data_IF_109805903733
#
_entry.id   IF_109805903733
#
_cell.length_a   1.000
_cell.length_b   1.000
_cell.length_c   1.000
_cell.angle_alpha   90.00
_cell.angle_beta   90.00
_cell.angle_gamma   90.00
#
_symmetry.space_group_name_H-M   'P 1'
#
loop_
_entity.id
_entity.type
_entity.pdbx_description
1 polymer ?
#
# COMPACT_ATOMS: atom_id res chain seq x y z
N UNK A 1 -5.95 19.14 -34.90
CA UNK A 1 -5.05 18.85 -33.62
C UNK A 1 -6.39 19.05 -32.72
N UNK A 2 -5.76 18.13 -31.84
CA UNK A 2 -6.85 17.89 -30.77
C UNK A 2 -6.15 18.41 -29.26
N UNK A 3 -6.49 19.49 -28.41
CA UNK A 3 -5.58 19.44 -27.00
C UNK A 3 -6.76 19.64 -25.99
N UNK A 4 -6.34 19.80 -24.83
CA UNK A 4 -6.97 19.92 -23.41
C UNK A 4 -7.68 21.55 -23.32
N UNK A 5 -8.75 20.86 -22.60
CA UNK A 5 -9.22 22.18 -22.44
C UNK A 5 -9.09 23.47 -21.48
N UNK A 6 -8.01 23.21 -20.78
CA UNK A 6 -7.01 23.70 -20.17
C UNK A 6 -5.93 24.95 -21.00
N UNK A 7 -5.73 24.01 -22.16
CA UNK A 7 -4.71 24.52 -23.03
C UNK A 7 -5.89 25.15 -24.11
N UNK A 8 -6.89 24.93 -24.00
CA UNK A 8 -7.84 26.07 -25.24
C UNK A 8 -7.74 27.38 -24.77
N UNK A 9 -8.64 27.19 -23.47
CA UNK A 9 -9.17 28.56 -22.74
C UNK A 9 -8.29 28.89 -22.08
N UNK A 10 -7.39 28.44 -21.60
CA UNK A 10 -6.44 29.16 -20.67
C UNK A 10 -6.56 29.50 -19.28
N UNK A 11 -5.28 29.64 -18.82
CA UNK A 11 -5.08 29.70 -16.80
C UNK A 11 -6.08 30.60 -17.08
N UNK A 12 -6.18 32.08 -17.18
CA UNK A 12 -7.36 33.18 -16.33
C UNK A 12 -8.81 32.70 -17.32
N UNK A 13 -9.34 31.76 -17.75
CA UNK A 13 -10.20 31.65 -17.72
C UNK A 13 -11.48 31.13 -16.68
N UNK A 14 -12.28 31.91 -16.66
CA UNK A 14 -13.42 31.72 -15.69
C UNK A 14 -14.45 31.66 -16.13
N UNK A 15 -15.83 30.49 -15.83
CA UNK A 15 -17.05 30.34 -16.63
C UNK A 15 -17.70 31.26 -15.75
N UNK A 16 -19.20 31.11 -16.35
CA UNK A 16 -20.15 32.27 -15.49
C UNK A 16 -20.09 32.02 -13.81
N UNK A 17 -20.34 31.12 -12.44
CA UNK A 17 -19.90 30.99 -11.37
C UNK A 17 -18.83 31.83 -10.81
N UNK A 18 -17.53 31.90 -11.45
CA UNK A 18 -16.48 32.50 -11.62
C UNK A 18 -15.43 31.45 -10.95
N UNK A 19 -15.91 30.14 -11.06
CA UNK A 19 -14.60 29.13 -11.44
C UNK A 19 -13.99 28.72 -12.59
N UNK A 20 -13.03 28.61 -12.17
CA UNK A 20 -11.87 27.86 -13.22
C UNK A 20 -12.02 26.20 -14.35
N UNK A 21 -11.09 26.22 -15.33
CA UNK A 21 -11.41 25.15 -15.41
C UNK A 21 -11.08 23.62 -14.43
N UNK A 22 -12.33 22.46 -14.09
CA UNK A 22 -12.12 21.71 -13.44
C UNK A 22 -11.62 20.81 -13.93
N UNK A 23 -10.47 19.79 -13.51
CA UNK A 23 -9.98 18.63 -14.09
C UNK A 23 -10.47 17.15 -13.78
N UNK A 24 -11.01 15.93 -13.94
CA UNK A 24 -10.95 14.70 -13.64
C UNK A 24 -10.86 14.29 -14.89
N UNK A 25 -9.42 13.89 -14.22
CA UNK A 25 -8.42 13.19 -15.85
C UNK A 25 -8.81 11.31 -15.66
N UNK A 26 -8.80 10.85 -16.25
CA UNK A 26 -8.79 9.47 -16.49
C UNK A 26 -9.35 8.93 -17.75
N UNK A 27 -8.87 7.89 -18.67
CA UNK A 27 -9.83 7.12 -19.69
C UNK A 27 -10.54 5.91 -19.30
N UNK A 28 -11.42 5.82 -18.74
CA UNK A 28 -12.28 6.94 -18.54
C UNK A 28 -12.35 7.07 -17.09
N UNK A 29 -12.72 8.31 -16.75
CA UNK A 29 -12.54 9.07 -15.36
C UNK A 29 -13.29 7.72 -14.40
N UNK A 30 -12.89 7.27 -13.10
CA UNK A 30 -14.01 6.32 -12.51
C UNK A 30 -15.11 7.55 -11.97
N UNK A 31 -16.13 6.98 -12.10
CA UNK A 31 -17.83 7.67 -12.16
C UNK A 31 -18.02 8.03 -11.23
N UNK A 32 -17.34 7.46 -9.73
CA UNK A 32 -17.40 7.77 -8.38
C UNK A 32 -16.78 9.31 -8.63
N UNK A 33 -15.58 9.42 -8.70
CA UNK A 33 -14.56 10.81 -8.72
C UNK A 33 -15.56 11.85 -9.86
N UNK A 34 -16.40 11.51 -11.47
CA UNK A 34 -16.73 12.62 -11.56
C UNK A 34 -18.30 13.26 -10.53
N UNK A 35 -18.84 12.57 -10.27
CA UNK A 35 -20.17 12.15 -9.56
C UNK A 35 -19.89 13.46 -8.19
N UNK A 36 -18.86 12.81 -7.50
CA UNK A 36 -18.22 13.73 -5.89
C UNK A 36 -17.97 14.86 -6.31
N UNK A 37 -16.85 15.38 -7.26
CA UNK A 37 -16.46 16.33 -7.71
C UNK A 37 -17.06 17.10 -7.97
N UNK A 38 -18.68 17.04 -8.75
CA UNK A 38 -19.72 17.89 -9.46
C UNK A 38 -20.95 18.23 -8.20
N UNK A 39 -21.03 17.13 -7.29
CA UNK A 39 -21.64 16.86 -5.98
C UNK A 39 -21.05 18.24 -4.97
N UNK A 40 -19.65 18.00 -5.01
CA UNK A 40 -19.08 18.91 -3.95
C UNK A 40 -19.26 20.40 -4.18
N UNK A 41 -18.94 20.73 -5.65
CA UNK A 41 -18.72 22.17 -6.41
C UNK A 41 -20.09 22.53 -6.20
N UNK A 42 -21.16 21.90 -6.49
CA UNK A 42 -22.85 22.35 -6.08
C UNK A 42 -23.18 22.56 -4.69
N UNK A 43 -22.83 22.35 -3.84
CA UNK A 43 -22.96 22.14 -2.58
C UNK A 43 -21.89 23.54 -2.12
N UNK A 44 -20.99 23.81 -2.81
CA UNK A 44 -19.82 24.83 -2.34
C UNK A 44 -20.67 26.22 -3.12
N UNK A 45 -21.20 26.23 -4.31
CA UNK A 45 -21.86 27.43 -5.13
C UNK A 45 -23.23 27.41 -4.37
N UNK A 46 -24.00 26.48 -3.58
CA UNK A 46 -24.58 26.77 -2.84
C UNK A 46 -24.77 27.69 -1.45
N UNK A 47 -23.03 27.75 -1.01
CA UNK A 47 -23.31 28.36 0.41
C UNK A 47 -23.21 27.08 1.53
N UNK A 48 -23.05 25.86 1.19
CA UNK A 48 -23.28 24.82 1.86
C UNK A 48 -21.82 24.51 2.53
N UNK A 49 -20.88 24.47 1.85
CA UNK A 49 -19.57 23.91 2.28
C UNK A 49 -18.70 24.83 1.63
N UNK A 50 -16.99 24.58 1.80
CA UNK A 50 -16.17 25.31 1.32
C UNK A 50 -15.63 25.12 0.24
N UNK A 51 -14.90 26.09 -0.45
CA UNK A 51 -14.04 25.19 -2.00
C UNK A 51 -13.71 24.36 -1.67
N UNK A 52 -13.67 23.08 -2.68
CA UNK A 52 -12.84 21.74 -2.60
C UNK A 52 -11.32 22.39 -2.98
N UNK A 53 -10.62 21.82 -2.32
CA UNK A 53 -8.92 22.12 -2.73
C UNK A 53 -8.81 21.50 -3.77
N UNK A 54 -7.76 21.82 -4.77
CA UNK A 54 -7.36 21.46 -6.07
C UNK A 54 -6.04 21.68 -6.05
N UNK A 55 -5.25 20.54 -6.74
CA UNK A 55 -3.84 21.03 -6.94
C UNK A 55 -3.18 21.16 -8.16
N UNK A 56 -2.42 21.30 -8.34
CA UNK A 56 -1.90 22.11 -9.38
C UNK A 56 -1.76 21.83 -10.99
N UNK A 57 -2.97 20.92 -10.91
CA UNK A 57 -3.27 20.68 -12.19
C UNK A 57 -4.86 20.87 -12.32
N UNK A 58 -5.03 21.33 -11.35
CA UNK A 58 -6.53 21.57 -11.28
C UNK A 58 -7.42 20.76 -11.33
N UNK A 59 -6.85 19.42 -10.47
CA UNK A 59 -7.92 18.09 -10.33
C UNK A 59 -8.50 18.04 -8.54
N UNK A 60 -9.46 18.07 -8.39
CA UNK A 60 -9.80 17.45 -6.52
C UNK A 60 -8.55 16.65 -6.37
N UNK A 61 -7.89 17.33 -5.29
CA UNK A 61 -6.65 17.19 -4.30
C UNK A 61 -7.02 16.05 -3.45
N UNK A 62 -8.43 15.43 -3.03
CA UNK A 62 -8.62 14.52 -2.45
C UNK A 62 -8.70 13.20 -3.18
N UNK A 63 -8.61 13.20 -4.55
CA UNK A 63 -9.08 12.45 -5.56
C UNK A 63 -7.59 11.95 -5.81
N UNK A 64 -6.60 12.89 -6.39
CA UNK A 64 -5.48 12.81 -7.08
C UNK A 64 -4.07 12.93 -6.50
N UNK A 65 -4.86 13.16 -4.95
CA UNK A 65 -2.79 13.77 -4.31
C UNK A 65 -2.24 12.73 -4.16
N UNK A 66 -2.53 11.86 -4.06
CA UNK A 66 -1.54 10.32 -4.29
C UNK A 66 -0.91 9.57 -4.84
N UNK A 67 -0.21 8.82 -5.09
CA UNK A 67 0.31 8.20 -6.27
C UNK A 67 -0.34 7.01 -6.08
N UNK A 68 -0.85 6.00 -7.09
CA UNK A 68 -1.42 4.41 -7.38
C UNK A 68 -0.87 3.48 -6.39
N UNK A 69 0.53 3.92 -6.15
CA UNK A 69 1.50 2.90 -5.37
C UNK A 69 0.70 3.25 -4.10
N UNK A 70 0.94 3.89 -3.56
CA UNK A 70 0.52 4.07 -1.74
C UNK A 70 -0.64 3.57 -1.71
N UNK A 71 -1.34 2.93 -1.99
CA UNK A 71 -2.51 2.59 -1.75
C UNK A 71 -2.75 1.31 -2.42
N UNK A 72 -1.98 1.12 -3.12
CA UNK A 72 -1.40 -0.29 -4.31
C UNK A 72 -1.82 -1.81 -3.11
N UNK A 73 -2.84 -2.35 -3.48
CA UNK A 73 -2.96 -3.75 -2.89
C UNK A 73 -1.53 -4.83 -3.22
N UNK A 74 -0.67 -4.70 -3.83
CA UNK A 74 0.42 -5.60 -4.71
C UNK A 74 1.72 -4.53 -4.11
N UNK A 75 1.62 -3.66 -3.20
CA UNK A 75 2.41 -3.14 -2.05
C UNK A 75 3.22 -4.04 -1.34
N UNK A 76 2.83 -4.56 -0.21
CA UNK A 76 3.54 -5.29 -0.51
C UNK A 76 4.51 -6.87 -0.84
N UNK A 77 3.82 -6.95 -2.28
CA UNK A 77 4.70 -7.75 -2.60
C UNK A 77 6.07 -6.53 -3.72
N UNK A 78 5.96 -5.54 -3.51
CA UNK A 78 6.90 -4.24 -4.00
C UNK A 78 7.91 -4.65 -3.22
N UNK A 79 7.49 -4.32 -1.52
CA UNK A 79 8.33 -3.87 -0.09
C UNK A 79 9.07 -5.00 -0.05
N UNK A 80 8.33 -6.18 -0.38
CA UNK A 80 9.37 -7.87 -0.43
C UNK A 80 10.38 -7.65 -1.62
N UNK A 81 10.22 -7.10 -2.08
CA UNK A 81 10.88 -7.44 -3.48
C UNK A 81 10.39 -8.77 -4.58
N UNK A 82 9.42 -8.82 -4.70
CA UNK A 82 8.74 -9.99 -4.94
C UNK A 82 7.69 -9.42 -6.29
N UNK A 83 8.55 -9.49 -7.68
CA UNK A 83 7.50 -9.02 -8.84
C UNK A 83 7.74 -10.07 -9.86
N UNK A 84 6.24 -9.58 -10.42
CA UNK A 84 5.88 -10.57 -11.29
C UNK A 84 6.72 -10.44 -12.75
N UNK A 85 7.08 -11.74 -13.29
CA UNK A 85 7.74 -12.01 -14.15
C UNK A 85 6.49 -12.24 -15.89
N UNK A 86 5.44 -12.34 -15.66
CA UNK A 86 4.42 -12.37 -16.61
C UNK A 86 2.92 -11.69 -16.51
N UNK A 87 2.16 -11.02 -17.43
CA UNK A 87 1.14 -10.63 -17.09
C UNK A 87 -0.05 -11.88 -16.28
N UNK A 88 -0.49 -11.46 -14.94
CA UNK A 88 -1.75 -12.56 -14.73
C UNK A 88 -1.40 -13.08 -13.22
N UNK A 89 0.03 -12.60 -13.24
CA UNK A 89 0.98 -12.64 -11.96
C UNK A 89 0.27 -12.33 -10.51
N UNK A 90 0.29 -12.33 -9.58
CA UNK A 90 0.01 -11.66 -8.35
C UNK A 90 0.42 -10.98 -7.46
N UNK A 91 2.00 -11.23 -7.99
CA UNK A 91 2.91 -10.76 -7.45
C UNK A 91 3.01 -9.02 -7.95
N UNK A 92 3.79 -8.01 -7.63
CA UNK A 92 4.15 -6.77 -8.26
C UNK A 92 4.37 -6.45 -9.70
N UNK A 93 3.71 -6.02 -10.37
CA UNK A 93 3.66 -5.69 -11.82
C UNK A 93 4.72 -4.32 -12.14
N UNK A 94 5.66 -3.49 -11.19
CA UNK A 94 6.46 -2.85 -11.86
C UNK A 94 7.45 -2.76 -12.72
N UNK A 95 7.81 -4.34 -13.18
CA UNK A 95 9.15 -4.69 -13.95
C UNK A 95 8.66 -4.91 -15.05
N UNK A 96 7.13 -5.36 -15.15
CA UNK A 96 6.27 -5.75 -16.55
C UNK A 96 5.70 -4.18 -17.11
N UNK A 97 5.87 -3.02 -16.43
CA UNK A 97 5.29 -2.03 -17.21
C UNK A 97 4.28 -0.97 -16.27
N UNK A 98 4.48 -1.45 -14.88
CA UNK A 98 3.14 -0.62 -13.94
C UNK A 98 3.99 0.95 -13.80
N UNK A 99 3.35 2.06 -14.29
CA UNK A 99 3.76 3.51 -13.61
C UNK A 99 3.28 3.71 -12.28
N UNK A 100 2.13 2.47 -11.71
CA UNK A 100 2.02 3.04 -10.40
C UNK A 100 2.31 3.90 -9.15
N UNK A 101 4.19 3.65 -8.66
CA UNK A 101 4.78 4.69 -8.12
C UNK A 101 4.34 6.15 -8.45
N UNK A 102 4.10 6.20 -9.56
CA UNK A 102 4.69 7.88 -9.77
C UNK A 102 3.33 8.44 -10.56
N UNK A 103 1.63 7.78 -10.95
CA UNK A 103 0.71 8.21 -11.11
C UNK A 103 -0.34 8.28 -10.12
N UNK A 104 -1.38 10.03 -10.31
CA UNK A 104 -1.93 10.07 -9.58
C UNK A 104 -3.30 9.57 -9.84
N UNK A 105 -3.75 8.31 -9.09
CA UNK A 105 -5.11 8.12 -9.27
C UNK A 105 -5.08 7.50 -8.37
N UNK A 106 -6.73 7.11 -7.47
CA UNK A 106 -7.18 6.31 -6.56
C UNK A 106 -7.58 4.89 -6.84
N UNK A 107 -7.96 4.32 -8.07
CA UNK A 107 -8.54 3.34 -8.50
C UNK A 107 -8.11 2.04 -7.67
N UNK A 108 -6.78 1.83 -6.95
CA UNK A 108 -6.47 0.83 -6.20
C UNK A 108 -7.60 0.55 -5.02
N UNK A 109 -7.14 1.83 -4.77
CA UNK A 109 -8.50 1.84 -3.18
C UNK A 109 -10.14 2.14 -3.47
N UNK A 110 -10.19 2.68 -4.20
CA UNK A 110 -11.38 3.04 -4.79
C UNK A 110 -12.26 2.22 -5.41
N UNK A 111 -11.38 1.20 -6.44
CA UNK A 111 -12.12 0.24 -7.52
C UNK A 111 -12.91 1.20 -8.19
N UNK A 112 -12.73 0.44 -9.22
CA UNK A 112 -13.62 1.09 -10.65
C UNK A 112 -14.80 1.42 -11.09
N UNK A 113 -15.54 0.23 -10.11
CA UNK A 113 -17.08 0.53 -10.12
C UNK A 113 -17.65 -0.26 -8.90
N UNK A 114 -18.47 -0.26 -7.63
CA UNK A 114 -18.82 0.15 -6.38
C UNK A 114 -17.43 -1.01 -5.72
N UNK A 115 -16.51 -0.27 -5.61
CA UNK A 115 -15.37 -1.06 -4.71
C UNK A 115 -14.81 -2.29 -5.36
N UNK A 116 -15.21 -2.50 -7.30
CA UNK A 116 -14.77 -3.62 -7.70
C UNK A 116 -13.92 -3.31 -9.03
N UNK A 117 -13.07 -4.13 -9.41
CA UNK A 117 -12.24 -4.15 -10.37
C UNK A 117 -11.13 -3.11 -9.97
N UNK A 118 -10.18 -2.59 -11.36
CA UNK A 118 -9.43 -1.83 -11.34
C UNK A 118 -8.10 -1.91 -12.00
N UNK A 119 -7.46 -1.79 -11.94
CA UNK A 119 -5.86 -2.12 -12.62
C UNK A 119 -5.10 -3.07 -11.93
N UNK A 120 -4.60 -2.54 -10.69
CA UNK A 120 -2.95 -3.62 -10.93
C UNK A 120 -4.04 -4.62 -10.10
N UNK A 121 -5.14 -4.59 -9.12
CA UNK A 121 -5.71 -5.71 -8.02
C UNK A 121 -6.02 -6.73 -8.93
N UNK A 122 -6.87 -6.52 -10.30
CA UNK A 122 -7.01 -7.65 -11.79
C UNK A 122 -5.67 -7.76 -12.44
N UNK A 123 -4.42 -7.62 -12.25
CA UNK A 123 -3.35 -7.85 -12.81
C UNK A 123 -2.99 -6.84 -14.24
N UNK A 124 -3.79 -5.47 -14.29
CA UNK A 124 -3.32 -5.15 -15.39
C UNK A 124 -2.33 -3.71 -14.61
N UNK A 125 -1.85 -3.68 -15.68
CA UNK A 125 -0.27 -2.30 -15.28
C UNK A 125 -1.15 -1.19 -15.31
N UNK A 126 -0.49 -0.48 -14.45
CA UNK A 126 -0.88 1.12 -14.46
C UNK A 126 -0.24 1.70 -15.73
N UNK A 127 -0.75 2.34 -16.52
CA UNK A 127 -0.40 3.04 -18.10
C UNK A 127 -0.25 4.49 -17.76
N UNK A 128 -0.08 5.36 -17.17
CA UNK A 128 -0.84 6.40 -16.78
C UNK A 128 -1.55 7.08 -16.77
N UNK A 129 -2.88 6.63 -17.43
CA UNK A 129 -3.63 7.72 -17.97
C UNK A 129 -4.62 8.84 -17.55
N UNK A 130 -4.18 9.08 -16.28
CA UNK A 130 -4.72 10.04 -15.57
C UNK A 130 -3.71 11.11 -15.12
N UNK A 131 -2.51 10.81 -16.08
CA UNK A 131 -1.51 12.19 -16.22
C UNK A 131 -1.73 12.83 -17.67
N UNK A 132 -1.00 13.83 -17.36
CA UNK A 132 -0.99 14.74 -18.72
C UNK A 132 -0.22 14.60 -20.01
N UNK A 133 0.92 13.54 -19.43
CA UNK A 133 1.66 13.08 -20.46
C UNK A 133 1.18 11.78 -21.09
N UNK A 134 -0.45 11.25 -20.96
CA UNK A 134 -0.33 10.34 -21.10
C UNK A 134 -1.21 10.49 -23.00
N UNK A 135 -0.66 9.44 -23.93
CA UNK A 135 -0.14 7.98 -23.72
C UNK A 135 1.71 8.28 -24.07
N UNK A 136 1.89 9.50 -24.62
CA UNK A 136 3.60 9.32 -24.95
C UNK A 136 4.71 9.60 -23.59
N UNK A 137 4.56 9.95 -22.57
CA UNK A 137 5.34 9.90 -21.71
C UNK A 137 5.66 8.77 -20.85
N UNK A 138 4.48 7.63 -21.15
CA UNK A 138 4.50 6.23 -20.34
C UNK A 138 4.51 4.95 -21.73
N UNK A 139 4.47 5.47 -22.96
CA UNK A 139 5.11 4.05 -23.49
C UNK A 139 6.53 3.67 -24.18
N UNK A 140 6.66 2.39 -24.07
CA UNK A 140 6.11 1.61 -24.26
C UNK A 140 5.40 1.10 -22.93
N UNK A 141 4.04 0.83 -22.94
CA UNK A 141 3.45 0.02 -21.73
C UNK A 141 3.79 -1.27 -20.80
N UNK A 142 4.66 -2.05 -21.61
CA UNK A 142 4.82 -3.32 -21.78
C UNK A 142 6.39 -3.04 -20.94
N UNK A 143 7.19 -1.93 -21.16
CA UNK A 143 8.65 -2.27 -20.37
C UNK A 143 8.54 -1.15 -19.16
N UNK A 144 9.50 -2.39 -18.18
CA UNK A 144 9.75 -1.81 -17.13
C UNK A 144 10.02 -0.15 -17.24
N UNK A 145 9.69 1.06 -16.44
CA UNK A 145 9.88 2.29 -15.84
C UNK A 145 11.23 2.48 -15.87
N UNK A 146 11.80 3.24 -16.23
CA UNK A 146 13.58 3.31 -16.00
C UNK A 146 13.78 3.38 -14.92
N UNK A 147 13.11 4.59 -14.18
CA UNK A 147 12.99 5.34 -13.02
C UNK A 147 12.76 3.70 -11.94
N UNK A 148 12.39 2.82 -12.18
CA UNK A 148 11.49 1.53 -10.97
C UNK A 148 12.81 0.43 -11.06
N UNK A 149 13.93 0.45 -12.24
CA UNK A 149 14.79 -0.55 -12.04
C UNK A 149 15.89 -0.61 -10.98
N UNK A 150 15.99 0.70 -10.67
CA UNK A 150 16.63 0.89 -9.49
C UNK A 150 16.27 0.96 -7.79
N UNK A 151 14.86 0.74 -8.46
CA UNK A 151 14.30 0.80 -7.15
C UNK A 151 13.88 -0.89 -6.67
N UNK A 152 13.22 -1.63 -7.99
CA UNK A 152 13.17 -3.04 -7.78
C UNK A 152 14.75 -3.74 -7.63
N UNK A 153 15.55 -3.62 -7.85
CA UNK A 153 17.00 -3.70 -7.53
C UNK A 153 17.05 -3.39 -5.88
N UNK A 154 16.98 -2.57 -5.54
CA UNK A 154 17.08 -1.92 -4.20
C UNK A 154 16.47 -3.14 -2.95
N UNK A 155 15.38 -2.95 -3.74
CA UNK A 155 14.41 -3.76 -2.61
C UNK A 155 14.29 -5.12 -2.69
N UNK A 156 14.69 -5.27 -4.50
CA UNK A 156 14.93 -7.29 -4.14
C UNK A 156 15.75 -7.74 -2.66
N UNK A 157 17.16 -6.96 -2.50
CA UNK A 157 18.24 -7.05 -1.57
C UNK A 157 18.01 -6.91 -0.22
N UNK A 158 16.81 -5.83 0.08
CA UNK A 158 15.80 -5.55 1.60
C UNK A 158 14.85 -6.29 1.58
N UNK A 159 14.27 -7.37 0.28
CA UNK A 159 13.18 -7.81 0.63
C UNK A 159 13.59 -9.56 0.94
N UNK A 160 15.01 -9.76 0.36
CA UNK A 160 15.48 -10.87 0.89
C UNK A 160 15.51 -11.47 2.16
N UNK A 161 16.30 -10.13 3.40
CA UNK A 161 16.33 -10.50 4.17
C UNK A 161 15.20 -10.49 5.38
N UNK A 162 14.28 -9.07 4.74
CA UNK A 162 12.99 -9.34 5.60
C UNK A 162 11.96 -10.37 5.13
N UNK A 163 11.49 -11.07 4.22
CA UNK A 163 11.04 -12.27 4.00
C UNK A 163 11.38 -13.43 4.94
N UNK A 164 12.85 -13.85 5.17
CA UNK A 164 13.44 -14.93 6.11
C UNK A 164 13.12 -14.06 7.60
N UNK A 165 13.20 -12.89 7.87
CA UNK A 165 12.88 -13.00 9.45
C UNK A 165 11.54 -12.78 9.51
N UNK A 166 10.79 -12.41 8.60
CA UNK A 166 9.09 -12.28 8.68
C UNK A 166 8.62 -14.33 8.95
N UNK A 167 9.18 -14.99 8.34
CA UNK A 167 9.30 -16.19 8.11
C UNK A 167 9.77 -17.02 9.14
N UNK A 168 10.69 -16.65 10.06
CA UNK A 168 11.04 -16.85 11.59
C UNK A 168 9.72 -16.79 12.16
N UNK A 169 9.65 -15.38 12.09
CA UNK A 169 8.89 -14.79 13.52
C UNK A 169 6.94 -15.25 13.39
N UNK A 170 6.78 -15.46 11.89
CA UNK A 170 5.57 -16.31 11.74
C UNK A 170 5.44 -17.69 11.96
N UNK A 171 6.73 -18.50 11.67
CA UNK A 171 6.82 -20.08 12.13
C UNK A 171 6.77 -20.19 13.95
N UNK A 172 7.43 -18.90 14.45
CA UNK A 172 7.21 -18.68 16.27
C UNK A 172 5.48 -18.69 16.42
N UNK A 173 4.72 -17.59 15.69
CA UNK A 173 3.89 -16.74 15.98
C UNK A 173 2.41 -18.11 15.67
N UNK A 174 2.91 -19.10 15.09
CA UNK A 174 1.99 -20.34 14.35
C UNK A 174 2.04 -20.99 15.56
N UNK A 175 2.44 -20.94 16.41
CA UNK A 175 2.48 -22.23 17.72
C UNK A 175 1.78 -21.46 19.20
N UNK A 176 1.19 -22.72 19.81
CA UNK A 176 0.08 -22.15 20.35
C UNK A 176 1.19 -22.28 21.73
N UNK A 177 1.09 -21.89 22.99
CA UNK A 177 2.71 -21.56 24.10
C UNK A 177 2.53 -22.89 24.38
N UNK A 178 1.27 -24.21 24.22
CA UNK A 178 1.09 -25.79 24.74
C UNK A 178 1.85 -26.46 24.24
N UNK A 179 2.12 -26.16 23.20
CA UNK A 179 2.86 -27.05 21.94
C UNK A 179 4.32 -26.61 22.51
N UNK A 180 4.64 -25.41 22.44
CA UNK A 180 6.05 -24.95 22.94
C UNK A 180 6.66 -25.60 23.76
N UNK A 181 5.52 -26.03 24.81
CA UNK A 181 5.86 -26.65 26.21
C UNK A 181 6.14 -28.66 25.97
N UNK A 182 5.13 -28.81 25.60
CA UNK A 182 4.59 -30.16 25.69
C UNK A 182 5.17 -31.12 24.32
N UNK A 183 5.40 -31.29 23.02
CA UNK A 183 5.94 -31.35 22.21
C UNK A 183 6.84 -30.86 21.27
N UNK A 184 6.71 -29.92 21.08
CA UNK A 184 6.90 -28.97 19.78
C UNK A 184 6.62 -29.68 18.88
N UNK A 185 5.20 -29.73 18.64
CA UNK A 185 4.53 -30.49 17.37
C UNK A 185 3.67 -30.30 17.32
N UNK A 186 2.76 -29.53 16.22
CA UNK A 186 1.69 -28.79 15.76
C UNK A 186 0.55 -30.20 15.59
N UNK A 187 -0.60 -30.13 16.62
CA UNK A 187 -1.03 -31.54 16.57
C UNK A 187 -2.39 -31.35 15.55
N UNK A 188 -1.81 -30.68 14.71
CA UNK A 188 -2.98 -31.20 13.27
C UNK A 188 -2.44 -32.38 12.11
N UNK A 189 -3.61 -33.11 12.39
CA UNK A 189 -3.59 -33.96 11.44
C UNK A 189 -3.34 -34.00 9.75
N UNK A 190 -3.55 -32.54 9.43
CA UNK A 190 -3.57 -31.79 8.17
C UNK A 190 -2.02 -31.76 8.09
N UNK A 191 -1.61 -31.06 8.97
CA UNK A 191 -0.08 -29.99 9.01
C UNK A 191 0.78 -31.38 9.13
N UNK A 192 1.78 -31.10 7.79
CA UNK A 192 2.77 -31.95 7.47
C UNK A 192 4.21 -30.65 7.96
N UNK A 193 4.28 -30.57 9.33
CA UNK A 193 5.44 -29.48 9.71
C UNK A 193 6.36 -30.22 10.30
N UNK A 194 7.41 -29.58 9.97
CA UNK A 194 8.60 -30.01 9.48
C UNK A 194 9.12 -29.86 11.28
N UNK A 195 9.87 -31.24 11.66
CA UNK A 195 10.24 -30.57 13.17
C UNK A 195 11.42 -29.65 13.39
N UNK A 196 11.18 -28.44 13.93
CA UNK A 196 12.18 -27.43 14.12
C UNK A 196 13.52 -28.23 14.29
N UNK A 197 14.68 -28.13 13.77
CA UNK A 197 15.77 -28.18 14.09
C UNK A 197 16.95 -27.58 15.30
N UNK A 198 17.90 -28.03 15.87
CA UNK A 198 18.16 -28.04 16.94
C UNK A 198 18.81 -25.92 16.80
N UNK A 199 19.12 -25.31 15.72
CA UNK A 199 19.08 -24.21 15.49
C UNK A 199 17.88 -23.42 15.45
N UNK A 200 16.79 -23.39 14.66
CA UNK A 200 15.59 -23.25 15.03
C UNK A 200 15.16 -23.14 16.36
N UNK A 201 15.16 -24.08 16.92
CA UNK A 201 15.05 -24.04 18.86
C UNK A 201 15.96 -23.21 19.65
N UNK A 202 16.88 -22.85 19.18
CA UNK A 202 18.15 -22.08 19.70
C UNK A 202 17.74 -20.35 19.57
N UNK A 203 17.41 -19.98 18.27
CA UNK A 203 16.90 -19.22 17.84
C UNK A 203 15.63 -18.52 17.99
N UNK A 204 14.04 -19.81 18.48
CA UNK A 204 13.17 -19.68 19.44
C UNK A 204 13.03 -18.85 20.75
N UNK A 205 14.52 -19.71 21.34
CA UNK A 205 14.70 -19.69 22.35
C UNK A 205 15.10 -17.62 23.21
N UNK A 206 16.31 -17.86 21.92
CA UNK A 206 16.66 -16.29 21.93
C UNK A 206 15.50 -14.92 21.66
N UNK A 207 14.83 -15.49 20.59
CA UNK A 207 13.51 -14.55 19.90
C UNK A 207 12.92 -14.00 20.95
N UNK A 208 12.08 -15.29 21.98
CA UNK A 208 10.96 -15.35 22.92
C UNK A 208 11.85 -14.22 24.32
N UNK A 209 13.10 -14.24 24.49
CA UNK A 209 13.85 -13.59 25.06
C UNK A 209 13.88 -12.29 24.98
N UNK A 210 14.02 -11.76 23.86
CA UNK A 210 13.92 -10.25 23.09
C UNK A 210 12.46 -10.13 23.71
N UNK A 211 11.78 -10.94 23.02
CA UNK A 211 10.09 -10.33 22.82
C UNK A 211 9.53 -10.17 24.51
N UNK A 212 9.82 -10.46 25.63
CA UNK A 212 9.56 -10.46 27.04
C UNK A 212 10.92 -9.88 27.52
N UNK A 213 11.82 -9.03 26.61
CA UNK A 213 13.00 -8.84 27.91
C UNK A 213 12.39 -7.49 28.78
N UNK A 214 11.17 -6.84 28.34
CA UNK A 214 10.74 -5.77 28.98
C UNK A 214 9.18 -6.03 29.51
N UNK A 215 8.70 -7.37 29.26
CA UNK A 215 7.37 -7.78 29.69
C UNK A 215 7.49 -8.92 30.68
N UNK A 216 6.35 -9.62 31.29
CA UNK A 216 6.14 -10.81 31.99
C UNK A 216 5.55 -11.38 30.77
N UNK A 217 5.96 -12.78 30.54
CA UNK A 217 5.42 -13.63 29.86
C UNK A 217 4.19 -14.33 30.29
N UNK A 218 2.99 -14.15 29.45
CA UNK A 218 1.45 -14.11 29.64
C UNK A 218 1.57 -16.00 30.20
N UNK A 219 1.02 -16.31 31.17
CA UNK A 219 0.96 -17.36 32.05
C UNK A 219 1.99 -17.88 32.72
N UNK A 220 3.12 -17.15 32.61
CA UNK A 220 4.03 -17.29 33.91
C UNK A 220 3.89 -16.54 35.29
N UNK A 221 3.41 -17.95 36.05
CA UNK A 221 3.75 -17.49 37.81
C UNK A 221 4.33 -16.31 38.22
N UNK A 222 4.36 -15.36 37.75
CA UNK A 222 5.52 -14.53 38.35
C UNK A 222 5.05 -14.15 39.99
N UNK A 223 5.75 -15.03 40.70
CA UNK A 223 5.79 -14.91 42.31
C UNK A 223 6.13 -13.29 42.83
N UNK A 224 5.12 -12.63 43.61
CA UNK A 224 4.84 -10.96 43.93
C UNK A 224 6.19 -10.63 44.14
N UNK A 225 7.37 -10.87 44.10
CA UNK A 225 8.83 -10.36 44.32
C UNK A 225 9.36 -9.47 42.85
N UNK A 226 9.33 -9.96 41.52
CA UNK A 226 9.63 -9.80 40.45
C UNK A 226 9.57 -8.48 39.47
N UNK A 227 7.80 -8.03 39.95
CA UNK A 227 7.56 -6.80 39.11
C UNK A 227 8.67 -5.48 40.03
N UNK A 228 9.02 -5.38 41.04
CA UNK A 228 9.95 -4.49 41.44
C UNK A 228 11.21 -3.84 41.02
N UNK A 229 11.68 -4.45 40.00
CA UNK A 229 13.47 -4.36 39.59
C UNK A 229 12.86 -2.87 38.30
N UNK A 230 12.16 -2.95 37.96
CA UNK A 230 12.30 -1.70 36.85
C UNK A 230 11.21 -1.00 36.51
N UNK A 231 10.38 -0.51 37.85
CA UNK A 231 9.70 0.74 37.90
C UNK A 231 10.60 2.00 38.04
N UNK A 232 11.05 2.62 37.04
CA UNK A 232 11.34 4.23 37.32
C UNK A 232 10.16 4.84 36.21
N UNK A 233 8.57 5.07 36.80
CA UNK A 233 7.90 6.06 36.05
C UNK A 233 7.03 6.76 37.66
N UNK A 234 8.39 7.49 38.04
CA UNK A 234 7.30 8.68 39.02
C UNK A 234 5.68 9.04 38.07
N UNK A 235 4.35 9.36 38.97
CA UNK A 235 3.82 9.91 38.94
C UNK A 235 4.15 11.20 39.46
N UNK A 236 3.60 12.14 38.51
CA UNK A 236 3.80 13.59 38.55
C UNK A 236 2.43 13.75 37.99
N UNK A 237 0.96 14.43 38.76
CA UNK A 237 0.13 14.91 38.96
C UNK A 237 -0.41 15.40 37.50
#
# INVERSE_FOLDING_TARGET
>A
NSMSLMDFLGKDYRGTAGLPVINIPGCAPVGDNFTETVAMVLLFLQGIGPLPEFDELGRPAWLFKETVHQRCVRGGYYEEGIFATEYGGKECLVEIGCWGPVVQCNITQRGAINHMGGCMNTGGVCIGCTMPGFPDKFAPFYKTPPGSTVSSNAVRTYGAVIRRLRRMTQQYQNMEPRWDESSHQIPSGWGQVEKPSLTSRALHYLYEKMQFSDSARPGTYVGEGSLKAKGKHTPEV
#
